data_IF_034674238976
#
_entry.id   IF_034674238976
#
_cell.length_a   1.000
_cell.length_b   1.000
_cell.length_c   1.000
_cell.angle_alpha   90.00
_cell.angle_beta   90.00
_cell.angle_gamma   90.00
#
_symmetry.space_group_name_H-M   'P 1'
#
loop_
_entity.id
_entity.type
_entity.pdbx_description
1 polymer ?
#
# COMPACT_ATOMS: atom_id res chain seq x y z
N UNK A 1 12.10 -11.09 3.90
CA UNK A 1 13.22 -12.10 3.66
C UNK A 1 13.13 -12.66 2.80
N UNK A 2 13.38 -13.38 1.91
CA UNK A 2 13.58 -14.18 0.75
C UNK A 2 12.43 -15.68 1.23
N UNK A 3 12.33 -15.27 2.33
CA UNK A 3 11.22 -16.87 3.01
C UNK A 3 10.10 -15.90 3.84
N UNK A 4 9.73 -14.95 3.32
CA UNK A 4 8.58 -14.42 3.98
C UNK A 4 8.24 -14.03 5.19
N UNK A 5 9.72 -14.33 5.84
CA UNK A 5 9.83 -14.09 7.22
C UNK A 5 9.67 -12.68 7.86
N UNK A 6 9.46 -11.80 7.05
CA UNK A 6 9.70 -10.28 7.73
C UNK A 6 8.60 -9.61 8.37
N UNK A 7 7.41 -10.76 8.57
CA UNK A 7 6.20 -10.29 9.31
C UNK A 7 6.89 -10.45 10.78
N UNK A 8 6.29 -8.86 10.84
CA UNK A 8 6.25 -8.41 12.33
C UNK A 8 7.34 -7.75 12.79
N UNK A 9 8.57 -7.59 12.11
CA UNK A 9 9.83 -7.23 12.60
C UNK A 9 9.95 -6.11 13.38
N UNK A 10 8.50 -5.31 12.97
CA UNK A 10 8.18 -4.01 13.15
C UNK A 10 7.48 -3.83 14.71
N UNK A 11 7.49 -2.93 15.60
CA UNK A 11 6.46 -2.57 16.22
C UNK A 11 5.20 -1.94 16.36
N UNK A 12 4.38 -1.90 17.31
CA UNK A 12 3.26 -1.24 16.81
C UNK A 12 3.31 0.41 16.86
N UNK A 13 4.25 0.67 17.52
CA UNK A 13 4.52 2.19 17.18
C UNK A 13 5.01 2.58 15.42
N UNK A 14 6.14 2.13 15.35
CA UNK A 14 6.15 1.98 13.69
C UNK A 14 5.39 1.82 13.14
N UNK A 15 4.54 1.49 13.15
CA UNK A 15 3.67 0.93 12.36
C UNK A 15 2.26 2.16 12.72
N UNK A 16 1.97 2.69 13.96
CA UNK A 16 1.04 3.94 13.45
C UNK A 16 2.00 4.77 13.08
N UNK A 17 3.27 5.14 13.20
CA UNK A 17 4.29 6.30 12.38
C UNK A 17 4.01 6.46 10.90
N UNK A 18 4.04 4.56 10.31
CA UNK A 18 4.01 4.59 8.86
C UNK A 18 2.42 4.97 8.47
N UNK A 19 1.12 5.14 9.51
CA UNK A 19 0.49 5.50 9.32
C UNK A 19 0.65 7.08 9.31
N UNK A 20 0.67 7.91 9.99
CA UNK A 20 0.70 8.96 10.40
C UNK A 20 1.52 9.51 8.66
N UNK A 21 2.62 8.80 8.63
CA UNK A 21 3.61 9.85 7.15
C UNK A 21 2.66 9.53 6.07
N UNK A 22 1.93 8.22 6.13
CA UNK A 22 0.43 8.31 4.68
C UNK A 22 -0.76 9.13 5.01
N UNK A 23 -0.82 9.57 5.77
CA UNK A 23 -2.08 10.52 5.92
C UNK A 23 -1.37 12.28 5.67
N UNK A 24 0.00 12.32 5.86
CA UNK A 24 0.94 13.77 5.29
C UNK A 24 1.39 13.60 3.79
N UNK A 25 0.99 12.50 2.97
CA UNK A 25 1.97 12.37 2.28
C UNK A 25 0.45 12.78 1.17
N UNK A 26 0.89 13.26 -0.38
CA UNK A 26 0.05 12.91 -1.49
C UNK A 26 -0.39 11.48 -1.87
N UNK A 27 0.59 10.60 -1.99
CA UNK A 27 0.57 10.08 -2.53
C UNK A 27 1.37 8.94 -2.22
N UNK A 28 1.22 7.12 -1.94
CA UNK A 28 1.80 6.24 -2.02
C UNK A 28 2.37 4.93 -3.10
N UNK A 29 3.75 4.64 -2.86
CA UNK A 29 3.73 4.10 -3.94
C UNK A 29 4.73 2.90 -3.88
N UNK A 30 4.23 1.29 -4.60
CA UNK A 30 4.91 0.62 -4.75
C UNK A 30 5.12 -0.04 -5.87
N UNK A 31 6.04 -0.73 -5.91
CA UNK A 31 6.48 -1.55 -7.43
C UNK A 31 5.49 -3.16 -7.73
N UNK A 32 5.66 -3.14 -8.95
CA UNK A 32 4.68 -4.67 -9.16
C UNK A 32 5.04 -5.92 -7.97
N UNK A 33 6.38 -6.08 -8.27
CA UNK A 33 7.18 -6.88 -7.33
C UNK A 33 6.18 -6.86 -5.84
N UNK A 34 6.38 -5.74 -4.98
CA UNK A 34 5.75 -5.28 -3.71
C UNK A 34 3.72 -5.52 -3.69
N UNK A 35 3.63 -5.04 -4.64
CA UNK A 35 2.02 -5.33 -4.66
C UNK A 35 1.78 -7.00 -5.15
N UNK A 36 2.48 -7.52 -6.41
CA UNK A 36 2.29 -9.28 -6.61
C UNK A 36 2.13 -10.32 -5.33
N UNK A 37 3.56 -9.99 -4.39
CA UNK A 37 3.86 -10.28 -2.97
C UNK A 37 2.75 -10.42 -1.91
N UNK A 38 2.89 -9.16 -1.66
CA UNK A 38 2.26 -8.54 -0.37
C UNK A 38 0.64 -8.11 -0.43
N UNK A 39 0.06 -8.05 -1.45
CA UNK A 39 -1.09 -7.66 -1.79
C UNK A 39 -1.33 -6.19 -1.11
N UNK A 40 -1.01 -5.17 -0.74
CA UNK A 40 -1.20 -4.13 0.12
C UNK A 40 -2.26 -3.23 0.13
N UNK A 41 -3.06 -3.00 0.99
CA UNK A 41 -4.44 -2.30 0.52
C UNK A 41 -3.77 -0.63 0.39
N UNK A 42 -2.60 -0.26 1.32
CA UNK A 42 -1.88 1.16 0.77
C UNK A 42 -2.58 2.41 1.66
N UNK A 43 -3.70 2.22 2.21
CA UNK A 43 -5.25 3.14 2.82
C UNK A 43 -4.19 3.56 4.44
N UNK A 44 -4.28 4.85 4.93
CA UNK A 44 -4.10 5.04 6.32
C UNK A 44 -5.33 4.21 7.14
N UNK A 45 -4.84 4.06 8.19
CA UNK A 45 -6.15 3.55 9.16
C UNK A 45 -5.27 3.70 10.88
N UNK A 46 -6.41 3.62 11.17
CA UNK A 46 -6.21 4.28 13.05
C UNK A 46 -6.29 5.76 13.20
N UNK A 47 -6.21 6.48 12.02
CA UNK A 47 -6.40 7.77 12.32
C UNK A 47 -7.92 8.52 11.55
N UNK A 48 -8.87 8.83 12.67
CA UNK A 48 -9.98 9.43 11.69
C UNK A 48 -9.48 10.69 10.73
N UNK A 49 -10.76 10.53 10.31
CA UNK A 49 -11.11 11.52 9.24
C UNK A 49 -9.42 11.87 7.93
N UNK A 50 -8.86 10.75 8.21
CA UNK A 50 -7.50 10.95 7.59
C UNK A 50 -7.80 11.31 5.74
N UNK A 51 -7.43 12.21 5.16
CA UNK A 51 -7.26 12.42 3.68
C UNK A 51 -6.13 11.54 3.30
N UNK A 52 -6.98 10.52 2.47
CA UNK A 52 -6.49 9.13 2.15
C UNK A 52 -5.60 9.31 0.54
N UNK A 53 -4.00 8.87 0.55
CA UNK A 53 -3.77 9.56 -0.36
C UNK A 53 -3.58 8.53 -1.39
N UNK A 54 -3.50 9.15 -3.23
CA UNK A 54 -3.19 8.63 -4.11
C UNK A 54 -2.34 6.84 -4.34
N UNK A 55 -2.98 5.91 -4.49
CA UNK A 55 -2.09 4.59 -4.63
C UNK A 55 -1.86 4.53 -5.60
N UNK A 56 -0.22 4.08 -5.62
CA UNK A 56 0.17 4.26 -7.33
C UNK A 56 0.71 3.03 -7.00
N UNK A 57 0.83 2.10 -8.30
CA UNK A 57 1.77 1.14 -8.18
C UNK A 57 1.94 1.23 -9.81
N UNK A 58 3.31 0.78 -9.77
CA UNK A 58 3.94 0.93 -11.16
C UNK A 58 4.35 -0.69 -11.73
N UNK A 59 3.64 -0.79 -12.69
CA UNK A 59 3.62 -2.59 -12.97
C UNK A 59 3.54 -2.34 -14.49
N UNK A 60 4.81 -2.11 -14.69
CA UNK A 60 5.43 -2.40 -16.64
C UNK A 60 4.50 -3.13 -17.54
N UNK A 61 4.66 -4.47 -16.57
CA UNK A 61 3.77 -5.59 -17.53
C UNK A 61 2.19 -5.77 -17.75
N UNK A 62 1.46 -5.01 -16.40
CA UNK A 62 0.50 -4.86 -16.30
C UNK A 62 -0.57 -6.43 -15.72
N UNK A 63 0.54 -6.87 -14.48
CA UNK A 63 0.25 -8.35 -14.30
C UNK A 63 0.26 -8.61 -12.65
N UNK A 64 1.11 -7.73 -12.35
CA UNK A 64 0.81 -7.79 -10.69
C UNK A 64 -0.27 -7.20 -10.12
N UNK A 65 -1.32 -6.41 -10.96
CA UNK A 65 -2.85 -5.83 -10.39
C UNK A 65 -3.52 -6.86 -10.85
N UNK A 66 -4.48 -7.41 -9.95
CA UNK A 66 -5.54 -8.53 -10.81
C UNK A 66 -6.88 -8.08 -10.05
N UNK A 67 -7.95 -8.39 -10.57
CA UNK A 67 -9.15 -8.34 -10.10
C UNK A 67 -8.94 -8.97 -8.75
N UNK A 68 -9.42 -7.88 -7.70
CA UNK A 68 -9.93 -8.27 -6.54
C UNK A 68 -8.31 -8.00 -5.57
N UNK A 69 -7.59 -7.11 -6.06
CA UNK A 69 -6.30 -6.47 -5.87
C UNK A 69 -6.35 -6.17 -4.81
N UNK A 70 -6.09 -5.64 -3.05
CA UNK A 70 -6.50 -4.67 -2.26
C UNK A 70 -6.45 -3.44 -2.58
N UNK A 71 -5.73 -2.78 -3.67
CA UNK A 71 -5.18 -1.89 -4.10
C UNK A 71 -6.35 -1.60 -4.37
N UNK A 72 -7.59 -1.81 -5.25
CA UNK A 72 -8.47 -1.71 -6.12
C UNK A 72 -9.53 -1.73 -4.91
N UNK A 73 -9.93 -1.79 -4.07
CA UNK A 73 -10.80 -1.57 -2.98
C UNK A 73 -11.23 0.41 -3.00
N UNK A 74 -12.45 0.22 -1.85
CA UNK A 74 -12.98 1.75 -2.31
C UNK A 74 -12.37 2.06 -0.96
N UNK A 75 -11.58 2.32 -0.64
CA UNK A 75 -11.10 3.01 0.71
C UNK A 75 -10.09 4.35 -0.24
N UNK A 76 -9.76 4.23 -0.68
CA UNK A 76 -8.79 5.20 -1.61
C UNK A 76 -8.55 5.10 -2.93
N UNK A 77 -8.39 6.77 -3.40
CA UNK A 77 -8.04 6.43 -5.31
C UNK A 77 -6.70 5.24 -5.62
N UNK A 78 -6.86 5.06 -7.04
CA UNK A 78 -6.03 4.30 -7.31
C UNK A 78 -5.47 4.46 -8.79
N UNK A 79 -3.88 4.95 -8.87
CA UNK A 79 -3.25 4.51 -10.42
C UNK A 79 -2.71 3.73 -10.65
N UNK A 80 -2.32 2.75 -11.76
CA UNK A 80 -1.65 1.88 -12.10
C UNK A 80 -1.21 2.05 -12.95
N UNK A 81 0.37 2.24 -13.28
CA UNK A 81 0.87 2.83 -13.99
C UNK A 81 1.61 1.99 -14.89
N UNK A 82 1.41 1.82 -16.16
CA UNK A 82 1.86 0.63 -16.77
C UNK A 82 3.21 1.39 -17.85
#
# INVERSE_FOLDING_TARGET
AADATSRWITSPEARADVHRLRAEADAVLVGSGTARTDDPQLAVRGIDAATQPLRVVVDTNATAVKPGARVLDDTAPTLVAV
#
